data_IF_002527860372
#
_entry.id   IF_002527860372
#
_cell.length_a   1.000
_cell.length_b   1.000
_cell.length_c   1.000
_cell.angle_alpha   90.00
_cell.angle_beta   90.00
_cell.angle_gamma   90.00
#
_symmetry.space_group_name_H-M   'P 1'
#
loop_
_entity.id
_entity.type
_entity.pdbx_description
1 polymer ?
#
# COMPACT_ATOMS: atom_id res chain seq x y z
N UNK A 1 -4.81 20.74 12.40
CA UNK A 1 -6.46 21.00 13.20
C UNK A 1 -6.59 20.43 14.77
N UNK A 2 -6.63 19.22 14.62
CA UNK A 2 -6.78 18.16 15.30
C UNK A 2 -5.94 18.65 17.18
N UNK A 3 -4.50 18.52 16.38
CA UNK A 3 -3.33 19.01 17.77
C UNK A 3 -3.36 20.45 18.33
N UNK A 4 -3.93 21.61 17.62
CA UNK A 4 -4.31 22.41 18.28
C UNK A 4 -5.71 22.61 19.12
N UNK A 5 -6.36 21.82 18.62
CA UNK A 5 -8.07 21.38 19.55
C UNK A 5 -7.71 20.70 20.45
N UNK A 6 -6.81 19.59 20.38
CA UNK A 6 -6.26 19.02 21.86
C UNK A 6 -5.89 19.97 22.90
N UNK A 7 -4.76 20.53 22.51
CA UNK A 7 -3.62 21.95 23.19
C UNK A 7 -4.84 22.43 23.99
N UNK A 8 -5.55 23.02 23.50
CA UNK A 8 -7.28 24.07 23.78
C UNK A 8 -7.98 23.54 24.75
N UNK A 9 -8.30 21.95 24.64
CA UNK A 9 -8.74 20.98 25.54
C UNK A 9 -7.97 20.69 26.54
N UNK A 10 -6.40 21.02 26.89
CA UNK A 10 -5.65 20.91 27.81
C UNK A 10 -5.46 19.08 27.67
N UNK A 11 -5.33 18.65 26.85
CA UNK A 11 -5.07 17.23 26.68
C UNK A 11 -3.68 16.53 26.90
N UNK A 12 -3.04 15.78 27.80
CA UNK A 12 -1.95 15.47 27.37
C UNK A 12 -1.14 15.07 26.41
N UNK A 13 0.05 14.86 25.71
CA UNK A 13 0.83 14.69 24.66
C UNK A 13 1.05 13.68 25.02
N UNK A 14 1.61 12.55 23.76
CA UNK A 14 1.91 11.03 24.05
C UNK A 14 3.02 11.12 22.77
N UNK A 15 3.41 9.45 22.38
CA UNK A 15 4.31 9.93 21.75
C UNK A 15 4.87 11.02 20.72
N UNK A 16 6.23 11.39 20.76
CA UNK A 16 6.18 12.27 19.35
C UNK A 16 5.53 13.49 19.71
N UNK A 17 5.08 14.19 20.30
CA UNK A 17 3.98 15.61 21.08
C UNK A 17 3.12 14.87 19.96
N UNK A 18 2.51 13.92 19.85
CA UNK A 18 1.02 13.99 19.04
C UNK A 18 0.25 13.99 20.06
N UNK A 19 -1.46 14.57 20.42
CA UNK A 19 -2.13 14.30 21.05
C UNK A 19 -2.21 12.69 21.45
N UNK A 20 -2.67 12.00 22.72
CA UNK A 20 -2.12 11.08 23.17
C UNK A 20 -3.63 10.21 22.11
N UNK A 21 -4.46 10.52 22.28
CA UNK A 21 -5.58 9.91 21.43
C UNK A 21 -5.50 9.87 19.51
N UNK A 22 -4.39 10.06 19.55
CA UNK A 22 -4.61 10.58 17.97
C UNK A 22 -4.91 8.82 17.03
N UNK A 23 -4.07 7.85 17.46
CA UNK A 23 -4.52 6.59 17.67
C UNK A 23 -6.32 6.32 17.19
N UNK A 24 -6.80 6.52 18.19
CA UNK A 24 -8.45 6.63 18.31
C UNK A 24 -8.58 7.35 17.02
N UNK A 25 -8.13 8.30 16.77
CA UNK A 25 -8.90 9.36 16.10
C UNK A 25 -8.91 8.90 14.74
N UNK A 26 -7.53 8.16 14.14
CA UNK A 26 -7.10 7.55 12.92
C UNK A 26 -8.02 6.35 12.58
N UNK A 27 -8.41 5.37 13.77
CA UNK A 27 -8.46 4.76 14.13
C UNK A 27 -10.20 4.20 13.84
N UNK A 28 -11.23 5.02 14.51
CA UNK A 28 -12.68 5.74 14.27
C UNK A 28 -12.86 5.76 12.50
N UNK A 29 -11.59 6.99 12.56
CA UNK A 29 -12.31 7.39 11.04
C UNK A 29 -11.65 6.40 9.75
N UNK A 30 -11.01 5.52 9.96
CA UNK A 30 -10.52 4.75 8.63
C UNK A 30 -11.28 3.65 8.57
N UNK A 31 -11.84 3.23 10.30
CA UNK A 31 -12.86 2.08 9.99
C UNK A 31 -14.03 1.99 9.96
N UNK A 32 -14.42 3.77 9.03
CA UNK A 32 -15.83 3.93 8.31
C UNK A 32 -15.82 3.05 6.88
N UNK A 33 -14.40 2.69 6.60
CA UNK A 33 -14.37 1.97 5.36
C UNK A 33 -14.56 0.66 5.60
N UNK A 34 -15.79 -0.03 4.97
CA UNK A 34 -16.27 -0.95 5.03
C UNK A 34 -17.36 -1.49 3.71
N UNK A 35 -17.56 -2.86 3.78
CA UNK A 35 -18.60 -3.36 3.01
C UNK A 35 -19.38 -3.69 3.61
N UNK A 36 -20.74 -3.48 3.46
CA UNK A 36 -21.92 -3.90 3.87
C UNK A 36 -22.81 -4.78 3.41
N UNK A 37 -23.60 -5.53 3.79
CA UNK A 37 -23.82 -6.69 3.70
C UNK A 37 -25.63 -5.99 3.20
N UNK A 38 -26.38 -7.10 2.39
CA UNK A 38 -27.75 -6.41 2.04
C UNK A 38 -28.50 -6.16 2.82
N UNK A 39 -28.39 -7.13 4.50
CA UNK A 39 -29.60 -7.18 5.57
C UNK A 39 -29.33 -5.39 6.00
N UNK A 40 -28.33 -4.97 6.21
CA UNK A 40 -27.82 -3.93 6.68
C UNK A 40 -28.07 -2.79 5.88
N UNK A 41 -27.94 -2.66 4.23
CA UNK A 41 -28.53 -1.71 3.25
C UNK A 41 -30.19 -1.15 3.03
N UNK A 42 -30.91 -2.60 3.35
CA UNK A 42 -32.16 -2.96 3.39
C UNK A 42 -32.65 -2.07 4.51
N UNK A 43 -32.34 -2.25 5.67
CA UNK A 43 -32.42 -1.83 7.02
C UNK A 43 -32.33 -0.25 6.81
N UNK A 44 -31.06 0.12 6.87
CA UNK A 44 -30.65 1.54 6.81
C UNK A 44 -31.34 2.40 5.59
N UNK A 45 -31.71 1.96 4.47
CA UNK A 45 -32.58 2.22 3.99
C UNK A 45 -34.03 2.09 4.01
N UNK A 46 -34.55 1.77 4.65
CA UNK A 46 -36.03 1.55 5.26
C UNK A 46 -36.49 0.62 4.25
N UNK A 47 -35.78 -0.53 3.46
CA UNK A 47 -36.50 -1.39 2.13
C UNK A 47 -36.79 -0.58 1.08
N UNK A 48 -36.30 0.65 1.02
CA UNK A 48 -36.13 1.83 -0.22
C UNK A 48 -34.83 0.76 -1.42
N UNK A 49 -33.65 0.57 -1.10
CA UNK A 49 -33.20 -0.23 -1.80
C UNK A 49 -32.67 -1.83 -1.41
N UNK A 50 -33.17 -2.78 -2.09
CA UNK A 50 -33.64 -4.31 -1.90
C UNK A 50 -31.99 -4.92 -2.56
N UNK A 51 -31.28 -6.00 -2.08
CA UNK A 51 -30.96 -7.21 -2.85
C UNK A 51 -29.18 -6.28 -3.01
N UNK A 52 -28.93 -5.28 -2.56
CA UNK A 52 -27.58 -4.55 -2.87
C UNK A 52 -26.89 -4.39 -1.74
N UNK A 53 -25.53 -4.26 -2.16
CA UNK A 53 -24.59 -4.47 -1.12
C UNK A 53 -23.89 -3.15 -1.34
N UNK A 54 -23.34 -2.26 0.01
CA UNK A 54 -22.76 -1.20 -0.24
C UNK A 54 -21.18 -1.31 0.10
N UNK A 55 -20.09 -0.53 -0.58
CA UNK A 55 -18.68 -0.59 0.14
C UNK A 55 -18.28 1.26 0.26
N UNK A 56 -17.31 0.96 0.89
CA UNK A 56 -16.41 2.41 0.84
C UNK A 56 -15.06 1.72 1.36
N UNK A 57 -14.01 2.40 0.34
CA UNK A 57 -12.74 2.11 0.63
C UNK A 57 -12.01 3.73 0.49
N UNK A 58 -11.07 3.38 2.06
CA UNK A 58 -10.45 4.31 1.92
C UNK A 58 -8.88 4.68 1.61
N UNK A 59 -8.26 5.49 1.20
CA UNK A 59 -7.01 5.43 0.61
C UNK A 59 -6.47 7.20 1.61
N UNK A 60 -6.05 7.04 3.06
CA UNK A 60 -5.09 7.64 3.58
C UNK A 60 -3.73 7.80 2.54
N UNK A 61 -3.23 9.06 2.66
CA UNK A 61 -1.95 9.28 2.44
C UNK A 61 -1.28 9.75 3.55
N UNK A 62 -0.08 9.09 3.74
CA UNK A 62 0.93 9.60 4.62
C UNK A 62 2.06 9.49 4.31
N UNK A 63 2.65 11.09 4.58
CA UNK A 63 3.78 11.38 4.38
C UNK A 63 5.01 10.93 5.37
N UNK A 64 6.08 10.51 5.39
CA UNK A 64 7.15 9.59 5.75
C UNK A 64 8.42 11.07 6.17
N UNK A 65 9.33 11.00 7.27
CA UNK A 65 10.41 11.93 7.23
C UNK A 65 11.47 10.71 6.83
N UNK A 66 11.91 11.31 5.82
CA UNK A 66 13.15 10.25 5.56
C UNK A 66 12.97 9.21 5.10
N UNK A 67 11.59 8.46 4.75
CA UNK A 67 11.58 7.34 4.56
C UNK A 67 10.96 6.51 5.84
N UNK A 68 11.26 6.89 6.71
CA UNK A 68 10.78 6.50 8.38
C UNK A 68 9.53 5.97 8.48
N UNK A 69 9.44 4.50 8.12
CA UNK A 69 8.24 3.92 8.01
C UNK A 69 8.12 3.68 9.87
N UNK A 70 8.43 3.24 10.82
CA UNK A 70 8.80 3.02 11.75
C UNK A 70 7.89 4.28 12.74
N UNK A 71 8.23 5.61 12.55
CA UNK A 71 7.25 6.14 13.09
C UNK A 71 6.08 6.55 13.72
N UNK A 72 5.78 7.06 14.32
CA UNK A 72 4.17 7.27 15.73
C UNK A 72 3.29 6.85 14.26
N UNK A 73 3.14 7.88 13.09
CA UNK A 73 2.01 8.20 12.47
C UNK A 73 1.74 6.91 11.35
N UNK A 74 2.82 6.82 10.64
CA UNK A 74 2.74 5.51 9.74
C UNK A 74 3.12 3.81 10.42
N UNK A 75 3.54 3.88 11.67
CA UNK A 75 3.24 2.31 12.15
C UNK A 75 2.09 2.41 12.62
N UNK A 76 0.87 3.19 13.19
CA UNK A 76 -0.67 3.10 13.54
C UNK A 76 -1.39 3.49 12.58
N UNK A 77 -0.93 4.01 11.40
CA UNK A 77 -1.91 3.93 10.70
C UNK A 77 -1.95 2.63 9.21
N UNK A 78 -0.74 2.03 9.55
CA UNK A 78 -0.63 0.72 8.90
C UNK A 78 -1.35 -0.71 9.45
N UNK A 79 -1.43 -0.48 10.77
CA UNK A 79 -1.67 -1.35 11.90
C UNK A 79 -3.41 -1.12 11.86
N UNK A 80 -4.12 -0.37 11.25
CA UNK A 80 -5.22 0.50 11.25
C UNK A 80 -6.14 -0.49 9.88
N UNK A 81 -4.69 -0.02 8.99
CA UNK A 81 -5.62 -0.64 7.46
C UNK A 81 -5.25 -1.49 7.28
N UNK A 82 -5.91 -2.27 6.04
CA UNK A 82 -5.55 -3.59 5.35
C UNK A 82 -4.32 -3.88 4.35
N UNK A 83 -3.41 -2.98 4.51
CA UNK A 83 -2.22 -2.93 3.81
C UNK A 83 -1.62 -1.50 3.56
N UNK A 84 -0.71 -1.16 2.47
CA UNK A 84 -0.26 0.10 2.44
C UNK A 84 0.66 -0.32 0.96
N UNK A 85 0.97 0.68 0.19
CA UNK A 85 1.33 1.09 -0.64
C UNK A 85 2.67 1.99 -0.41
N UNK A 86 3.76 1.79 -0.38
CA UNK A 86 5.10 2.19 -0.52
C UNK A 86 5.64 2.65 -1.42
N UNK A 87 5.83 4.12 -1.35
CA UNK A 87 6.56 5.01 -2.50
C UNK A 87 7.88 5.55 -2.07
N UNK A 88 8.75 5.15 -3.19
CA UNK A 88 9.96 5.34 -2.56
C UNK A 88 10.78 6.49 -3.18
N UNK A 89 11.84 7.44 -2.61
CA UNK A 89 12.12 8.19 -3.48
C UNK A 89 13.28 7.99 -4.63
N UNK A 90 14.17 7.06 -4.23
CA UNK A 90 14.97 6.59 -5.13
C UNK A 90 14.78 5.93 -6.50
N UNK A 91 13.77 5.42 -6.56
CA UNK A 91 12.59 4.49 -7.71
C UNK A 91 12.22 5.65 -8.21
N UNK A 92 11.29 6.73 -7.61
CA UNK A 92 11.38 7.59 -8.68
C UNK A 92 12.27 8.85 -8.87
N UNK A 93 13.41 9.10 -8.32
CA UNK A 93 14.49 10.02 -9.21
C UNK A 93 15.10 8.68 -10.39
N UNK A 94 15.03 7.60 -10.15
CA UNK A 94 15.69 6.42 -10.96
C UNK A 94 14.55 6.41 -12.89
N UNK A 95 13.56 7.10 -12.20
CA UNK A 95 12.58 7.56 -13.43
C UNK A 95 11.42 6.05 -13.53
N UNK A 96 11.36 5.57 -12.21
CA UNK A 96 10.88 4.43 -11.96
C UNK A 96 9.34 5.29 -11.55
N UNK A 97 8.43 4.94 -12.23
CA UNK A 97 7.01 5.73 -12.31
C UNK A 97 5.34 4.59 -11.85
N UNK A 98 4.83 4.35 -11.50
CA UNK A 98 4.63 4.48 -9.56
C UNK A 98 5.78 4.49 -9.56
N UNK A 99 6.51 5.16 -8.38
CA UNK A 99 7.61 4.68 -7.59
C UNK A 99 7.51 3.78 -6.54
N UNK A 100 6.48 2.62 -6.74
CA UNK A 100 5.97 1.53 -5.67
C UNK A 100 7.25 0.64 -5.71
N UNK A 101 7.94 0.38 -4.20
CA UNK A 101 8.29 -0.63 -3.62
C UNK A 101 7.54 -1.67 -3.10
N UNK A 102 7.71 -2.69 -4.39
CA UNK A 102 7.20 -4.08 -4.48
C UNK A 102 7.09 -4.91 -3.15
N UNK A 103 8.57 -4.70 -2.73
CA UNK A 103 9.15 -5.31 -1.19
C UNK A 103 8.38 -4.87 0.00
N UNK A 104 8.40 -3.80 0.06
CA UNK A 104 7.69 -2.98 1.23
C UNK A 104 6.10 -2.98 1.48
N UNK A 105 5.57 -2.81 0.43
CA UNK A 105 4.44 -3.09 0.11
C UNK A 105 3.62 -4.58 0.16
N UNK A 106 2.61 -3.82 1.28
CA UNK A 106 1.95 -5.35 1.83
C UNK A 106 0.35 -5.14 1.58
N UNK A 107 -0.56 -6.59 0.99
CA UNK A 107 -1.94 -6.49 1.37
C UNK A 107 -2.16 -7.27 1.95
N UNK A 108 -2.62 -7.44 3.09
CA UNK A 108 -3.55 -7.95 4.03
C UNK A 108 -4.17 -9.11 3.65
N UNK A 109 -5.23 -8.78 2.40
CA UNK A 109 -6.77 -9.46 1.98
C UNK A 109 -5.46 -10.11 0.39
N UNK A 110 -4.49 -10.11 0.37
CA UNK A 110 -3.60 -10.39 -1.03
C UNK A 110 -4.61 -10.70 -1.85
N UNK A 111 -4.18 -12.66 -2.35
CA UNK A 111 -4.60 -13.24 -3.63
C UNK A 111 -6.55 -13.25 -3.01
N UNK A 112 -6.93 -13.65 -2.06
CA UNK A 112 -8.35 -13.51 -1.89
C UNK A 112 -9.09 -12.74 -2.46
N UNK A 113 -8.68 -11.58 -2.52
CA UNK A 113 -9.50 -10.45 -3.81
C UNK A 113 -9.77 -10.48 -4.90
N UNK A 114 -8.69 -11.12 -5.57
CA UNK A 114 -8.09 -11.96 -6.80
C UNK A 114 -9.07 -12.83 -7.09
N UNK A 115 -9.71 -12.31 -8.58
CA UNK A 115 -9.83 -13.70 -9.82
C UNK A 115 -8.63 -14.38 -9.97
N UNK A 116 -9.75 -16.20 -9.82
CA UNK A 116 -8.47 -16.89 -10.38
C UNK A 116 -7.18 -17.09 -11.24
N UNK A 117 -7.79 -16.01 -12.65
CA UNK A 117 -6.92 -15.77 -13.65
C UNK A 117 -5.76 -14.85 -12.79
N UNK A 118 -6.44 -13.73 -12.48
CA UNK A 118 -5.15 -12.89 -11.54
C UNK A 118 -4.32 -13.30 -10.68
N UNK A 119 -4.83 -14.30 -9.63
CA UNK A 119 -3.99 -14.87 -9.10
C UNK A 119 -2.72 -15.52 -9.44
N UNK A 120 -3.23 -16.33 -10.64
CA UNK A 120 -2.23 -17.72 -11.50
C UNK A 120 -1.24 -16.46 -11.96
N UNK A 121 -1.30 -15.14 -13.16
CA UNK A 121 -0.43 -14.41 -13.49
C UNK A 121 0.22 -13.56 -12.50
N UNK A 122 -0.08 -13.25 -11.29
CA UNK A 122 0.44 -12.10 -10.62
C UNK A 122 0.95 -12.88 -9.22
N UNK A 123 0.83 -14.68 -9.03
CA UNK A 123 1.12 -15.32 -7.97
C UNK A 123 3.00 -15.04 -7.70
N UNK A 124 3.00 -15.26 -9.14
CA UNK A 124 5.01 -14.87 -8.89
C UNK A 124 5.57 -13.37 -8.65
N UNK A 125 4.52 -12.74 -9.41
CA UNK A 125 5.26 -11.31 -10.02
C UNK A 125 5.79 -10.61 -8.89
N UNK A 126 5.33 -10.46 -7.46
CA UNK A 126 6.05 -10.12 -6.53
C UNK A 126 7.63 -10.31 -6.52
N UNK A 127 7.83 -12.19 -6.29
CA UNK A 127 8.60 -12.34 -5.86
C UNK A 127 9.89 -12.19 -7.14
N UNK A 128 8.83 -12.50 -8.46
CA UNK A 128 10.01 -12.25 -9.82
C UNK A 128 11.07 -11.05 -9.14
N UNK A 129 9.93 -10.03 -9.26
CA UNK A 129 10.42 -8.63 -9.12
C UNK A 129 11.14 -8.12 -8.31
N UNK A 130 10.91 -8.69 -7.06
CA UNK A 130 11.97 -8.56 -6.10
C UNK A 130 13.38 -8.94 -6.30
N UNK A 131 13.44 -10.26 -6.85
CA UNK A 131 14.06 -10.82 -7.00
C UNK A 131 15.45 -10.15 -8.29
N UNK A 132 14.65 -9.70 -9.33
CA UNK A 132 15.08 -8.95 -10.47
C UNK A 132 15.94 -7.38 -9.96
N UNK A 133 15.30 -6.76 -8.87
CA UNK A 133 15.66 -5.80 -8.30
C UNK A 133 17.11 -5.91 -7.69
N UNK A 134 17.25 -6.99 -7.42
CA UNK A 134 18.53 -7.33 -5.97
C UNK A 134 19.82 -7.59 -7.29
N UNK A 135 19.42 -8.47 -7.87
CA UNK A 135 20.34 -8.75 -9.24
C UNK A 135 20.96 -7.45 -9.80
N UNK A 136 19.64 -6.42 -10.25
CA UNK A 136 20.28 -5.53 -10.85
C UNK A 136 21.28 -5.15 -10.36
N UNK A 137 20.73 -4.88 -9.29
CA UNK A 137 22.24 -4.01 -8.14
C UNK A 137 23.59 -4.89 -8.21
N UNK A 138 23.35 -6.12 -8.36
CA UNK A 138 24.69 -7.22 -8.40
C UNK A 138 25.06 -7.10 -10.05
N UNK A 139 24.52 -6.79 -11.08
CA UNK A 139 24.82 -6.96 -12.67
C UNK A 139 25.47 -5.47 -12.77
N UNK A 140 25.07 -4.49 -12.45
CA UNK A 140 26.28 -3.16 -12.36
C UNK A 140 27.53 -3.27 -11.72
N UNK A 141 28.12 -4.40 -11.39
CA UNK A 141 29.70 -4.75 -10.47
C UNK A 141 29.95 -5.94 -10.82
N UNK A 142 29.32 -6.83 -12.33
CA UNK A 142 30.20 -8.09 -12.22
C UNK A 142 29.66 -8.44 -14.11
N UNK A 143 30.85 -8.98 -14.47
CA UNK A 143 30.64 -8.88 -16.01
C UNK A 143 30.26 -10.87 -16.36
N UNK A 144 30.31 -11.18 -15.13
CA UNK A 144 29.86 -12.41 -15.64
C UNK A 144 28.78 -13.07 -14.99
N UNK A 145 27.82 -12.77 -15.49
CA UNK A 145 26.66 -13.23 -15.09
C UNK A 145 26.22 -15.20 -15.70
N UNK A 146 25.51 -15.83 -15.01
CA UNK A 146 24.98 -17.24 -15.60
C UNK A 146 23.89 -16.91 -16.05
N UNK A 147 23.49 -17.77 -17.10
CA UNK A 147 22.23 -17.81 -18.06
C UNK A 147 21.06 -17.71 -17.53
N UNK A 148 20.81 -18.30 -16.06
CA UNK A 148 19.66 -18.20 -15.05
C UNK A 148 19.73 -16.50 -14.58
N UNK A 149 20.85 -16.24 -13.91
CA UNK A 149 20.45 -14.84 -13.63
C UNK A 149 20.10 -13.67 -14.59
N UNK A 150 20.99 -13.79 -15.76
CA UNK A 150 20.41 -13.35 -17.32
C UNK A 150 18.86 -13.55 -17.63
N UNK A 151 18.54 -14.61 -17.22
CA UNK A 151 16.93 -14.63 -17.59
C UNK A 151 16.24 -14.01 -16.92
N UNK A 152 16.80 -14.36 -15.44
CA UNK A 152 15.89 -13.36 -14.06
C UNK A 152 15.60 -11.73 -14.41
N UNK A 153 17.30 -11.14 -15.47
CA UNK A 153 17.07 -9.90 -15.75
C UNK A 153 16.32 -9.13 -16.20
N UNK A 154 16.46 -10.16 -18.03
CA UNK A 154 15.29 -9.54 -18.70
C UNK A 154 14.48 -10.26 -18.47
N UNK A 155 13.73 -10.98 -17.88
CA UNK A 155 11.85 -11.13 -17.04
C UNK A 155 11.93 -9.84 -16.61
N UNK A 156 12.34 -9.39 -15.62
CA UNK A 156 12.38 -8.35 -14.83
C UNK A 156 12.41 -6.68 -15.71
N UNK A 157 12.95 -6.34 -16.72
CA UNK A 157 13.09 -5.26 -17.26
C UNK A 157 12.14 -5.29 -18.47
N UNK A 158 11.63 -6.73 -19.09
CA UNK A 158 10.28 -6.61 -19.81
C UNK A 158 9.29 -6.16 -18.88
N UNK A 159 9.16 -6.56 -17.06
CA UNK A 159 8.03 -6.66 -16.56
C UNK A 159 7.70 -4.77 -16.63
N UNK A 160 8.98 -4.35 -15.94
CA UNK A 160 9.16 -2.79 -15.77
C UNK A 160 8.37 -2.17 -16.95
N UNK A 161 9.30 -2.67 -18.39
CA UNK A 161 8.73 -1.63 -19.69
C UNK A 161 7.03 -1.66 -19.94
N UNK A 162 6.61 -2.97 -19.40
CA UNK A 162 5.14 -3.37 -19.77
C UNK A 162 4.30 -2.24 -18.71
N UNK A 163 4.62 -2.39 -17.63
CA UNK A 163 4.33 -1.37 -16.67
C UNK A 163 4.47 -0.01 -16.68
N UNK A 164 5.70 0.60 -17.67
CA UNK A 164 5.57 2.08 -18.17
C UNK A 164 4.69 2.00 -19.14
N UNK A 165 4.49 1.74 -20.12
CA UNK A 165 3.62 1.32 -21.38
C UNK A 165 2.01 1.78 -20.34
N UNK A 166 2.08 0.80 -19.90
CA UNK A 166 0.56 0.92 -18.94
C UNK A 166 0.02 2.20 -18.30
N UNK A 167 0.96 3.26 -18.76
CA UNK A 167 0.97 4.59 -17.53
C UNK A 167 0.50 5.35 -18.88
N UNK A 168 0.97 4.74 -20.29
CA UNK A 168 1.07 6.25 -21.48
C UNK A 168 -0.38 6.56 -22.08
N UNK A 169 -0.75 4.98 -21.91
CA UNK A 169 -2.40 5.21 -23.02
C UNK A 169 -3.89 5.20 -21.38
#
# INVERSE_FOLDING_TARGET
AYRQVSLLLRRPPGREAYPGDVFYLHSRLLERASRVNVEYVEAFTKGKVKGKTGSLTALPIIETQAGDVAAYIPTNVISITDGQIYLENNLFNSGIRPAIDVGLSVSRVGGNAQIKAMKKVAGTLKLDQAQFRELEAFAKFGSDLDAVTLGVIEKGRRNVEILKQAQND
#
